data_IF_087326172514
#
_entry.id   IF_087326172514
#
_cell.length_a   1.000
_cell.length_b   1.000
_cell.length_c   1.000
_cell.angle_alpha   90.00
_cell.angle_beta   90.00
_cell.angle_gamma   90.00
#
_symmetry.space_group_name_H-M   'P 1'
#
loop_
_entity.id
_entity.type
_entity.pdbx_description
1 polymer ?
#
# COMPACT_ATOMS: atom_id res chain seq x y z
N UNK A 1 -17.11 -16.93 31.08
CA UNK A 1 -16.45 -15.93 32.07
C UNK A 1 -15.13 -15.60 31.44
N UNK A 2 -15.49 -14.62 30.73
CA UNK A 2 -13.84 -13.86 30.15
C UNK A 2 -13.31 -13.55 30.82
N UNK A 3 -11.75 -14.00 31.02
CA UNK A 3 -10.83 -13.42 31.60
C UNK A 3 -10.55 -11.85 31.23
N UNK A 4 -10.74 -10.99 31.44
CA UNK A 4 -10.36 -9.50 31.62
C UNK A 4 -8.52 -9.68 31.21
N UNK A 5 -7.68 -10.30 30.50
CA UNK A 5 -6.42 -10.10 30.63
C UNK A 5 -5.93 -8.71 30.89
N UNK A 6 -5.47 -8.29 32.29
CA UNK A 6 -5.48 -6.93 32.48
C UNK A 6 -4.08 -6.87 31.52
N UNK A 7 -4.36 -5.87 30.53
CA UNK A 7 -3.12 -5.41 29.04
C UNK A 7 -2.58 -4.43 30.08
N UNK A 8 -1.43 -4.13 30.76
CA UNK A 8 -0.37 -3.02 31.16
C UNK A 8 -0.70 -1.61 29.83
N UNK A 9 -1.31 -0.81 30.99
CA UNK A 9 -1.04 0.60 30.19
C UNK A 9 0.06 1.05 29.94
N UNK A 10 0.27 1.37 29.00
CA UNK A 10 1.24 2.27 28.34
C UNK A 10 1.28 3.65 27.76
N UNK A 11 2.10 4.22 28.27
CA UNK A 11 2.17 5.76 28.02
C UNK A 11 3.53 5.96 26.76
N UNK A 12 3.50 6.21 26.00
CA UNK A 12 4.47 7.16 24.73
C UNK A 12 3.83 8.21 25.21
N UNK A 13 5.67 9.05 25.70
CA UNK A 13 5.80 10.30 25.51
C UNK A 13 6.92 10.94 24.48
N UNK A 14 6.71 11.98 23.60
CA UNK A 14 7.52 12.56 22.92
C UNK A 14 7.62 13.96 22.74
N UNK A 15 8.21 14.63 21.67
CA UNK A 15 8.08 15.82 21.32
C UNK A 15 7.13 16.52 20.29
N UNK A 16 6.91 15.44 19.57
CA UNK A 16 5.88 16.36 18.70
C UNK A 16 5.18 14.46 18.24
N UNK A 17 3.92 14.79 17.68
CA UNK A 17 3.05 14.09 17.49
C UNK A 17 2.09 14.85 15.82
N UNK A 18 1.98 14.20 14.85
CA UNK A 18 1.14 13.66 13.72
C UNK A 18 0.28 12.71 13.70
N UNK A 19 -0.69 13.49 14.11
CA UNK A 19 -2.36 12.45 14.52
C UNK A 19 -2.78 11.59 13.20
N UNK A 20 -2.66 12.23 11.82
CA UNK A 20 -2.59 11.40 10.62
C UNK A 20 -3.96 12.53 10.02
N UNK A 21 -3.77 13.70 10.39
CA UNK A 21 -5.70 14.46 9.95
C UNK A 21 -5.04 16.14 9.95
N UNK A 22 -4.26 16.97 11.04
CA UNK A 22 -3.65 18.13 10.84
C UNK A 22 -2.71 18.39 10.24
N UNK A 23 -2.29 19.67 9.77
CA UNK A 23 -1.52 19.77 9.07
C UNK A 23 -0.31 20.45 10.68
N UNK A 24 -0.83 20.61 11.73
CA UNK A 24 -0.26 21.17 13.27
C UNK A 24 0.31 20.00 13.97
N UNK A 25 1.19 19.71 14.27
CA UNK A 25 2.41 18.52 15.45
C UNK A 25 1.36 19.14 16.25
N UNK A 26 1.12 18.60 17.01
CA UNK A 26 0.41 18.30 18.83
C UNK A 26 1.96 18.08 19.32
N UNK A 27 2.38 19.59 20.24
CA UNK A 27 3.53 19.44 21.34
C UNK A 27 3.56 18.25 22.53
N UNK A 28 4.92 18.05 23.08
CA UNK A 28 4.69 17.48 24.29
C UNK A 28 3.30 16.56 24.13
N UNK A 29 3.05 15.29 23.20
CA UNK A 29 2.10 14.44 23.59
C UNK A 29 2.68 13.08 24.34
N UNK A 30 1.34 12.89 25.18
CA UNK A 30 1.13 11.23 25.57
C UNK A 30 -0.08 10.77 25.04
N UNK A 31 0.66 9.32 24.33
CA UNK A 31 -0.32 8.84 23.84
C UNK A 31 -0.67 7.13 24.65
N UNK A 32 -1.70 7.56 25.62
CA UNK A 32 -1.82 6.25 25.98
C UNK A 32 -2.72 5.08 25.65
N UNK A 33 -1.88 4.16 26.08
CA UNK A 33 -2.26 2.50 25.25
C UNK A 33 -2.96 1.27 26.05
N UNK A 34 -3.66 0.69 25.43
CA UNK A 34 -4.11 -0.63 26.51
C UNK A 34 -4.32 -1.95 25.21
N UNK A 35 -3.15 -2.89 25.32
CA UNK A 35 -2.82 -3.53 24.67
C UNK A 35 -2.55 -3.27 23.02
N UNK A 36 -3.67 -3.39 22.42
CA UNK A 36 -3.13 -3.06 21.08
C UNK A 36 -4.39 -1.52 20.83
N UNK A 37 -4.97 -1.12 21.28
CA UNK A 37 -6.16 0.04 21.02
C UNK A 37 -5.01 1.22 22.09
N UNK A 38 -5.37 2.36 21.02
CA UNK A 38 -5.49 4.07 21.76
C UNK A 38 -6.57 4.15 22.74
N UNK A 39 -5.89 4.49 23.77
CA UNK A 39 -7.17 4.73 24.77
C UNK A 39 -7.05 6.41 24.96
N UNK A 40 -5.93 7.19 24.76
CA UNK A 40 -6.59 8.89 24.63
C UNK A 40 -5.00 9.27 24.24
N UNK A 41 -4.82 10.32 24.08
CA UNK A 41 -4.24 11.29 23.25
C UNK A 41 -3.78 12.66 23.83
N UNK A 42 -3.35 13.19 25.01
CA UNK A 42 -3.05 14.41 25.78
C UNK A 42 -2.00 15.21 25.36
N UNK A 43 -1.75 16.64 25.49
CA UNK A 43 -0.60 17.12 25.96
C UNK A 43 -0.30 17.60 26.77
N UNK A 44 1.54 17.91 27.60
CA UNK A 44 1.66 17.91 28.56
C UNK A 44 1.78 16.87 29.69
N UNK A 45 2.59 16.89 30.50
CA UNK A 45 3.50 14.74 30.90
C UNK A 45 2.34 14.43 31.97
N UNK A 46 1.00 15.01 32.33
CA UNK A 46 -0.11 13.75 32.57
C UNK A 46 -0.17 12.60 32.89
N UNK A 47 0.54 11.27 33.26
CA UNK A 47 0.40 10.08 33.30
C UNK A 47 0.02 9.70 34.56
N UNK A 48 -1.29 9.18 34.56
CA UNK A 48 -1.92 8.27 35.29
C UNK A 48 -0.27 7.70 36.23
N UNK A 49 -1.20 6.87 37.26
CA UNK A 49 -0.25 6.28 38.35
C UNK A 49 -0.23 4.94 38.06
N UNK A 50 0.75 4.30 38.01
CA UNK A 50 0.49 3.08 37.79
C UNK A 50 0.74 2.33 35.86
N UNK A 51 1.05 3.62 35.27
CA UNK A 51 1.40 3.44 33.95
C UNK A 51 3.07 3.13 33.37
N UNK A 52 3.27 2.40 32.37
CA UNK A 52 4.46 1.81 31.81
C UNK A 52 4.69 3.00 30.81
N UNK A 53 6.06 3.94 31.32
CA UNK A 53 6.30 5.45 30.88
C UNK A 53 7.27 4.83 29.46
N UNK A 54 7.05 4.82 28.36
CA UNK A 54 8.28 5.23 27.52
C UNK A 54 8.26 6.82 27.09
N UNK A 55 9.39 7.01 27.29
CA UNK A 55 9.66 8.40 26.88
C UNK A 55 11.00 8.48 25.70
N UNK A 56 10.34 9.45 24.29
CA UNK A 56 11.44 9.48 23.41
C UNK A 56 11.64 10.61 23.44
N UNK A 57 12.20 10.77 23.73
CA UNK A 57 13.15 12.75 23.63
C UNK A 57 12.83 12.91 21.97
N UNK A 58 12.85 14.35 21.43
CA UNK A 58 13.13 14.84 20.57
C UNK A 58 12.44 13.72 19.13
N UNK A 59 11.71 13.04 19.45
CA UNK A 59 11.16 12.02 18.27
C UNK A 59 9.41 12.72 18.10
N UNK A 60 9.69 12.03 16.38
CA UNK A 60 7.92 13.17 16.29
C UNK A 60 7.11 11.05 16.56
N UNK A 61 5.70 11.00 16.98
CA UNK A 61 5.24 10.02 16.77
C UNK A 61 4.14 10.46 15.55
N UNK A 62 4.03 8.87 14.72
CA UNK A 62 2.88 9.20 13.58
C UNK A 62 2.18 8.10 13.49
N UNK A 63 0.70 7.79 13.09
CA UNK A 63 0.67 6.52 12.26
C UNK A 63 1.24 5.34 11.96
N UNK A 64 1.21 4.18 12.39
CA UNK A 64 2.01 3.45 11.51
C UNK A 64 1.79 3.50 10.10
N UNK A 65 2.75 3.20 9.11
CA UNK A 65 2.98 3.59 7.88
C UNK A 65 1.57 2.60 6.92
N UNK A 66 0.83 2.90 6.25
CA UNK A 66 0.37 2.23 5.46
C UNK A 66 1.01 1.95 3.91
N UNK A 67 1.38 0.88 3.49
CA UNK A 67 1.45 0.35 1.64
C UNK A 67 0.28 -0.20 1.28
N UNK A 68 -0.31 1.12 0.12
CA UNK A 68 -1.81 0.04 -0.55
C UNK A 68 -1.20 -0.77 -1.95
N UNK A 69 0.21 -1.21 -2.43
CA UNK A 69 0.23 -1.92 -3.65
C UNK A 69 1.08 -2.68 -3.23
N UNK A 70 1.40 -3.92 -2.58
CA UNK A 70 2.75 -4.77 -2.19
C UNK A 70 2.00 -5.83 -3.25
N UNK A 71 3.58 -6.54 -3.26
CA UNK A 71 3.99 -8.31 -3.51
C UNK A 71 4.49 -8.66 -2.92
N UNK A 72 4.01 -9.67 -1.80
CA UNK A 72 5.04 -10.32 -0.93
C UNK A 72 5.62 -11.42 -1.42
N UNK A 73 5.09 -12.07 -2.21
CA UNK A 73 5.64 -12.96 -3.12
C UNK A 73 6.84 -12.81 -3.92
N UNK A 74 6.95 -11.50 -4.55
CA UNK A 74 8.24 -11.06 -4.64
C UNK A 74 9.60 -10.65 -4.11
N UNK A 75 10.93 -10.77 -4.02
CA UNK A 75 11.72 -10.83 -3.20
C UNK A 75 12.72 -9.44 -3.31
N UNK A 76 12.34 -8.44 -4.25
CA UNK A 76 12.91 -7.22 -4.86
C UNK A 76 14.33 -7.48 -5.21
N UNK A 77 14.37 -8.67 -5.82
CA UNK A 77 16.02 -8.81 -6.39
C UNK A 77 15.75 -8.33 -7.91
N UNK A 78 16.60 -8.05 -8.63
CA UNK A 78 16.67 -8.14 -10.06
C UNK A 78 15.78 -9.38 -10.88
N UNK A 79 15.62 -10.32 -10.51
CA UNK A 79 15.05 -11.33 -10.82
C UNK A 79 14.09 -12.30 -10.00
N UNK A 80 13.18 -11.51 -9.77
CA UNK A 80 11.88 -11.58 -8.67
C UNK A 80 11.03 -12.43 -9.39
N UNK A 81 10.58 -12.28 -10.60
CA UNK A 81 9.81 -13.60 -11.36
C UNK A 81 10.59 -14.85 -11.09
N UNK A 82 11.35 -14.79 -11.26
CA UNK A 82 12.57 -16.11 -11.91
C UNK A 82 12.59 -17.04 -10.55
N UNK A 83 12.92 -15.69 -9.49
CA UNK A 83 13.03 -16.60 -8.11
C UNK A 83 11.52 -16.99 -7.22
N UNK A 84 10.71 -16.47 -7.75
CA UNK A 84 9.19 -16.98 -7.65
C UNK A 84 9.12 -18.29 -8.33
N UNK A 85 9.30 -18.08 -9.61
CA UNK A 85 9.15 -19.29 -9.98
C UNK A 85 10.13 -20.52 -9.60
N UNK A 86 11.16 -20.78 -9.08
CA UNK A 86 12.15 -21.39 -8.84
C UNK A 86 11.61 -22.05 -6.75
N UNK A 87 11.14 -21.15 -6.62
CA UNK A 87 10.37 -21.40 -5.03
C UNK A 87 9.42 -22.80 -5.43
N UNK A 88 9.42 -23.51 -4.24
CA UNK A 88 8.04 -23.85 -4.10
C UNK A 88 7.20 -23.48 -2.35
N UNK A 89 5.95 -24.01 -2.63
CA UNK A 89 5.09 -23.05 -1.72
C UNK A 89 5.52 -22.59 -0.31
N UNK A 90 6.09 -23.36 0.59
CA UNK A 90 6.26 -22.92 1.76
C UNK A 90 7.81 -22.14 1.36
N UNK A 91 8.88 -22.24 0.59
CA UNK A 91 9.50 -21.50 0.48
C UNK A 91 9.27 -19.48 0.21
N UNK A 92 7.91 -19.88 -0.98
CA UNK A 92 7.41 -19.05 -0.91
C UNK A 92 7.20 -17.86 0.39
N UNK A 93 5.94 -18.73 0.86
CA UNK A 93 5.22 -18.47 2.53
C UNK A 93 6.96 -17.84 3.28
N UNK A 94 7.82 -18.29 3.20
CA UNK A 94 9.00 -17.81 4.36
C UNK A 94 9.52 -16.77 3.95
N UNK A 95 9.73 -16.61 2.32
CA UNK A 95 10.02 -15.40 1.88
C UNK A 95 8.88 -14.13 2.07
N UNK A 96 7.65 -14.51 1.79
CA UNK A 96 6.74 -13.28 2.33
C UNK A 96 6.62 -13.12 3.81
N UNK A 97 7.12 -13.58 4.66
CA UNK A 97 7.27 -13.53 5.80
C UNK A 97 8.09 -12.75 6.47
N UNK A 98 9.44 -13.00 5.48
CA UNK A 98 10.50 -12.13 5.81
C UNK A 98 10.25 -10.75 4.86
N UNK A 99 9.92 -10.93 3.94
CA UNK A 99 9.15 -9.55 3.34
C UNK A 99 8.45 -8.76 4.10
N UNK A 100 7.42 -9.39 4.75
CA UNK A 100 6.88 -8.42 5.74
C UNK A 100 7.07 -8.04 6.87
N UNK A 101 8.45 -8.89 7.48
CA UNK A 101 8.91 -8.52 8.85
C UNK A 101 9.50 -7.34 8.07
N UNK A 102 9.92 -7.28 7.07
CA UNK A 102 11.02 -5.79 6.99
C UNK A 102 10.20 -4.92 6.30
N UNK A 103 9.14 -4.92 5.52
CA UNK A 103 8.53 -4.07 5.76
C UNK A 103 7.94 -3.16 7.33
N UNK A 104 7.67 -4.12 8.38
CA UNK A 104 6.68 -3.64 9.76
C UNK A 104 8.47 -2.96 10.12
N UNK A 105 9.42 -3.86 10.13
CA UNK A 105 10.61 -3.01 10.92
C UNK A 105 10.59 -1.55 10.02
N UNK A 106 10.87 -1.05 8.74
CA UNK A 106 10.72 0.01 8.37
C UNK A 106 9.54 0.97 8.56
N UNK A 107 8.29 0.47 9.69
CA UNK A 107 7.43 1.07 10.13
C UNK A 107 5.94 1.19 9.30
N UNK A 108 6.38 0.21 8.57
CA UNK A 108 4.61 -0.34 8.17
C UNK A 108 4.20 -0.76 8.42
N UNK A 109 3.24 -0.53 9.17
CA UNK A 109 2.49 -1.55 9.74
C UNK A 109 0.80 -2.31 9.25
N UNK A 110 0.73 -1.43 8.56
CA UNK A 110 -0.83 -2.53 7.14
C UNK A 110 -0.05 -2.30 5.79
N UNK A 111 -0.53 -3.56 5.23
CA UNK A 111 -0.13 -3.80 3.68
C UNK A 111 -1.07 -4.24 2.93
N UNK A 112 -1.53 -3.70 1.66
CA UNK A 112 -2.54 -3.92 1.02
C UNK A 112 -1.73 -5.35 -0.32
N UNK A 113 -1.51 -6.09 -0.13
CA UNK A 113 -1.23 -7.30 -1.28
C UNK A 113 -1.96 -7.59 -2.07
N UNK A 114 -1.51 -6.99 -3.39
CA UNK A 114 -2.71 -6.92 -4.78
C UNK A 114 -1.97 -7.73 -5.93
N UNK A 115 -1.68 -9.05 -5.49
CA UNK A 115 -0.83 -10.02 -5.99
C UNK A 115 -0.19 -10.67 -5.66
N UNK A 116 -0.02 -12.12 -5.03
CA UNK A 116 0.39 -13.21 -4.37
C UNK A 116 0.29 -14.62 -5.84
N UNK A 117 0.83 -15.49 -5.15
CA UNK A 117 0.66 -16.98 -5.57
C UNK A 117 -0.44 -17.72 -4.73
N UNK A 118 -1.18 -18.07 -5.60
CA UNK A 118 -2.41 -19.27 -5.18
C UNK A 118 -2.96 -18.78 -3.74
N UNK A 119 -3.42 -17.63 -3.49
CA UNK A 119 -3.33 -17.27 -1.88
C UNK A 119 -2.60 -17.48 -0.87
N UNK A 120 -1.53 -17.39 -1.00
CA UNK A 120 -0.56 -17.30 -0.13
C UNK A 120 -0.49 -16.60 1.41
N UNK A 121 -0.79 -15.44 0.72
CA UNK A 121 -0.94 -14.05 1.57
C UNK A 121 -2.15 -14.09 2.43
N UNK A 122 -3.05 -14.68 2.07
CA UNK A 122 -4.47 -15.63 3.26
C UNK A 122 -3.82 -16.31 4.38
N UNK A 123 -3.11 -16.84 4.51
CA UNK A 123 -2.36 -17.31 5.57
C UNK A 123 -1.58 -17.02 6.45
N UNK A 124 -1.16 -15.68 5.99
CA UNK A 124 -0.21 -15.02 7.05
C UNK A 124 -1.37 -13.67 7.91
N UNK A 125 -2.42 -13.69 7.41
CA UNK A 125 -3.38 -12.30 8.23
C UNK A 125 -3.77 -13.13 9.77
N UNK A 126 -3.33 -12.06 10.83
CA UNK A 126 -3.75 -11.90 11.71
C UNK A 126 -2.36 -12.24 12.44
N UNK A 127 -1.60 -12.25 11.67
CA UNK A 127 0.03 -12.81 13.01
C UNK A 127 0.23 -11.89 13.30
N UNK A 128 1.00 -12.15 15.23
CA UNK A 128 1.81 -10.42 16.02
C UNK A 128 2.26 -9.90 15.50
N UNK A 129 3.36 -11.14 14.74
CA UNK A 129 5.08 -10.92 14.31
C UNK A 129 4.63 -9.95 12.76
N UNK A 130 3.81 -9.76 11.81
CA UNK A 130 3.42 -9.32 11.03
C UNK A 130 3.00 -8.07 11.09
N UNK A 131 2.56 -7.16 9.96
CA UNK A 131 1.81 -6.32 9.92
C UNK A 131 0.32 -6.34 9.64
N UNK A 132 -0.46 -5.95 9.63
CA UNK A 132 -1.82 -6.22 8.95
C UNK A 132 -1.72 -5.88 7.48
N UNK A 133 -2.40 -7.43 7.11
CA UNK A 133 -2.66 -7.91 5.67
C UNK A 133 -4.10 -7.79 5.22
N UNK A 134 -4.13 -6.79 4.27
CA UNK A 134 -5.38 -7.03 3.09
C UNK A 134 -4.86 -7.30 2.03
N UNK A 135 -5.67 -8.81 1.57
CA UNK A 135 -5.49 -9.86 0.49
C UNK A 135 -6.06 -9.32 -0.44
N UNK A 136 -5.58 -9.42 -1.92
CA UNK A 136 -6.46 -9.56 -3.47
C UNK A 136 -6.26 -11.64 -3.45
N UNK A 137 -5.47 -11.42 -3.03
CA UNK A 137 -5.14 -13.33 -3.82
C UNK A 137 -4.34 -13.02 -5.69
N UNK A 138 -4.64 -14.03 -5.82
CA UNK A 138 -3.67 -14.33 -7.37
C UNK A 138 -4.53 -12.78 -8.00
N UNK A 139 -4.02 -11.96 -8.94
CA UNK A 139 -4.80 -10.81 -9.61
C UNK A 139 -5.71 -11.92 -11.21
N UNK A 140 -6.82 -11.24 -11.20
CA UNK A 140 -7.46 -12.07 -11.79
C UNK A 140 -7.20 -10.82 -13.50
N UNK A 141 -6.24 -12.04 -14.04
CA UNK A 141 -6.16 -12.01 -15.79
C UNK A 141 -6.38 -12.74 -16.64
N UNK A 142 -6.20 -12.92 -17.80
CA UNK A 142 -6.51 -13.67 -19.38
C UNK A 142 -5.25 -14.42 -19.11
N UNK A 143 -6.22 -15.33 -20.09
CA UNK A 143 -4.44 -16.81 -20.71
C UNK A 143 -3.87 -15.95 -21.14
N UNK A 144 -2.33 -16.07 -20.70
CA UNK A 144 -1.08 -15.51 -20.98
C UNK A 144 -1.10 -14.24 -20.42
N UNK A 145 -1.97 -13.73 -20.09
CA UNK A 145 -2.22 -12.26 -19.71
C UNK A 145 -0.85 -12.17 -18.42
N UNK A 146 -0.90 -10.27 -18.23
CA UNK A 146 0.06 -9.54 -17.11
C UNK A 146 -0.24 -10.84 -15.59
N UNK A 147 1.36 -10.95 -15.31
CA UNK A 147 1.31 -12.19 -14.14
C UNK A 147 0.52 -13.28 -14.08
N UNK A 148 -0.26 -13.72 -15.25
CA UNK A 148 -0.60 -14.99 -15.03
C UNK A 148 0.08 -16.25 -14.50
N UNK A 149 1.43 -15.98 -14.09
CA UNK A 149 2.40 -17.11 -13.47
C UNK A 149 1.74 -16.94 -12.46
N UNK A 150 1.12 -16.15 -11.44
CA UNK A 150 0.68 -16.36 -10.07
C UNK A 150 -0.68 -17.25 -10.28
N UNK A 151 -1.95 -17.53 -10.86
CA UNK A 151 -2.87 -18.64 -10.72
C UNK A 151 -4.01 -18.03 -10.90
N UNK A 152 -4.04 -16.19 -11.00
CA UNK A 152 -5.42 -15.72 -11.53
C UNK A 152 -6.29 -15.72 -12.49
N UNK A 153 -5.68 -16.98 -13.47
CA UNK A 153 -6.18 -17.05 -14.93
C UNK A 153 -7.25 -16.84 -15.20
N UNK A 154 -8.48 -16.16 -15.56
CA UNK A 154 -9.76 -16.47 -16.40
C UNK A 154 -9.93 -16.41 -17.86
N UNK A 155 -10.72 -17.18 -18.54
CA UNK A 155 -11.15 -16.54 -19.52
C UNK A 155 -11.90 -15.69 -19.74
N UNK A 156 -11.16 -14.59 -20.94
CA UNK A 156 -11.80 -13.50 -21.28
C UNK A 156 -13.43 -13.68 -21.56
N UNK A 157 -14.44 -13.77 -20.46
CA UNK A 157 -15.82 -14.13 -20.55
C UNK A 157 -16.72 -13.73 -19.91
N UNK A 158 -17.58 -13.59 -20.02
CA UNK A 158 -18.60 -13.30 -18.30
C UNK A 158 -18.53 -14.04 -17.76
N UNK A 159 -18.94 -15.36 -18.34
CA UNK A 159 -19.47 -16.05 -16.99
C UNK A 159 -17.49 -16.75 -16.14
N UNK A 160 -16.45 -16.73 -17.04
CA UNK A 160 -15.45 -17.05 -16.31
C UNK A 160 -14.42 -15.89 -15.93
N UNK A 161 -15.10 -14.78 -15.72
CA UNK A 161 -14.44 -13.29 -14.78
C UNK A 161 -15.46 -13.74 -13.95
N UNK A 162 -16.69 -13.60 -13.62
CA UNK A 162 -17.94 -14.35 -12.47
C UNK A 162 -17.29 -15.34 -12.02
N UNK A 163 -16.90 -16.58 -12.13
CA UNK A 163 -16.40 -17.81 -11.46
C UNK A 163 -14.86 -17.43 -11.07
N UNK A 164 -13.95 -16.36 -11.37
CA UNK A 164 -13.11 -16.07 -10.88
C UNK A 164 -13.19 -15.29 -9.41
N UNK A 165 -14.12 -14.30 -9.82
CA UNK A 165 -14.52 -13.10 -8.87
C UNK A 165 -15.20 -14.07 -7.74
N UNK A 166 -16.21 -15.21 -7.73
CA UNK A 166 -16.43 -15.83 -6.95
C UNK A 166 -15.38 -17.04 -5.71
N UNK A 167 -14.71 -17.21 -6.65
CA UNK A 167 -13.41 -18.42 -6.06
C UNK A 167 -12.86 -17.34 -5.07
N UNK A 168 -12.69 -16.05 -5.59
CA UNK A 168 -11.93 -15.06 -4.59
C UNK A 168 -12.74 -15.09 -3.46
N UNK A 169 -13.84 -14.52 -3.64
CA UNK A 169 -14.99 -14.18 -2.19
C UNK A 169 -14.82 -15.69 -1.62
N UNK A 170 -15.35 -16.72 -1.94
CA UNK A 170 -15.28 -18.00 -1.14
C UNK A 170 -14.01 -18.21 -0.61
N UNK A 171 -12.39 -17.56 -0.98
CA UNK A 171 -11.23 -18.14 -0.53
C UNK A 171 -10.99 -16.85 0.79
N UNK A 172 -11.53 -16.48 0.86
CA UNK A 172 -12.00 -14.60 1.86
C UNK A 172 -10.95 -13.82 1.02
N UNK A 173 -10.68 -13.09 0.21
CA UNK A 173 -10.43 -11.90 -0.03
C UNK A 173 -10.66 -10.90 0.57
N UNK A 174 -9.73 -9.51 0.69
CA UNK A 174 -10.26 -8.34 0.89
C UNK A 174 -10.71 -7.64 0.10
N UNK A 175 -10.20 -7.74 -1.20
CA UNK A 175 -10.25 -6.75 -2.20
C UNK A 175 -10.16 -7.85 -3.54
N UNK A 176 -10.77 -7.15 -4.68
CA UNK A 176 -10.49 -7.68 -6.28
C UNK A 176 -9.17 -7.19 -7.00
N UNK A 177 -8.32 -7.48 -7.31
CA UNK A 177 -7.39 -7.39 -8.22
C UNK A 177 -7.84 -8.03 -9.23
N UNK A 178 -7.58 -7.36 -10.78
CA UNK A 178 -8.06 -7.72 -11.72
C UNK A 178 -7.00 -6.88 -12.88
N UNK A 179 -6.22 -7.17 -13.59
CA UNK A 179 -5.35 -7.07 -14.61
C UNK A 179 -5.83 -6.11 -16.10
N UNK A 180 -6.42 -4.53 -15.99
CA UNK A 180 -7.45 -4.07 -16.85
C UNK A 180 -6.17 -3.84 -18.23
N UNK A 181 -5.03 -3.81 -18.05
CA UNK A 181 -3.63 -3.78 -18.79
C UNK A 181 -2.96 -4.53 -18.64
N UNK A 182 -1.93 -4.61 -20.09
CA UNK A 182 -0.90 -5.24 -19.97
C UNK A 182 0.51 -4.94 -18.92
N UNK A 183 1.45 -5.34 -18.63
CA UNK A 183 2.22 -4.61 -17.85
C UNK A 183 3.82 -5.48 -18.47
N UNK A 184 4.92 -5.00 -17.80
CA UNK A 184 6.68 -5.48 -18.08
C UNK A 184 7.04 -6.34 -17.53
N UNK A 185 6.39 -7.03 -16.11
CA UNK A 185 6.93 -7.89 -15.90
C UNK A 185 6.39 -9.68 -16.50
N UNK A 186 5.43 -9.85 -17.54
CA UNK A 186 4.79 -10.28 -18.22
C UNK A 186 5.51 -10.65 -19.50
N UNK A 187 6.40 -10.84 -20.34
CA UNK A 187 6.90 -11.37 -21.79
C UNK A 187 5.94 -11.16 -22.92
N UNK A 188 6.11 -10.26 -23.62
CA UNK A 188 4.54 -9.70 -24.44
C UNK A 188 3.74 -9.59 -24.21
N UNK A 189 3.50 -8.85 -22.70
CA UNK A 189 2.31 -8.44 -22.17
C UNK A 189 2.48 -6.60 -22.77
N UNK A 190 1.44 -5.92 -23.28
CA UNK A 190 1.63 -4.35 -23.58
C UNK A 190 0.98 -4.02 -23.01
N UNK A 191 1.65 -2.61 -22.45
CA UNK A 191 0.42 -1.46 -21.24
C UNK A 191 -0.12 -0.90 -21.75
N UNK A 192 0.05 -0.47 -23.06
CA UNK A 192 -0.85 0.04 -23.71
C UNK A 192 -2.67 -0.33 -24.22
N UNK A 193 -2.47 -1.94 -23.94
CA UNK A 193 -3.27 -2.94 -24.35
C UNK A 193 -4.22 -3.20 -23.52
N UNK A 194 -5.32 -3.28 -23.29
CA UNK A 194 -6.42 -3.42 -22.59
C UNK A 194 -6.58 -5.36 -22.76
N UNK A 195 -6.70 -5.99 -21.67
CA UNK A 195 -6.50 -7.57 -21.69
C UNK A 195 -8.42 -7.97 -21.69
N UNK A 196 -8.83 -7.30 -21.34
CA UNK A 196 -10.54 -7.70 -21.13
C UNK A 196 -11.43 -6.86 -22.11
N UNK A 197 -12.21 -7.30 -22.46
CA UNK A 197 -13.27 -6.73 -23.26
C UNK A 197 -13.94 -5.70 -22.30
N UNK A 198 -14.60 -4.80 -22.67
CA UNK A 198 -15.36 -3.47 -21.35
C UNK A 198 -16.58 -4.33 -20.61
N UNK A 199 -17.55 -4.99 -21.68
CA UNK A 199 -18.82 -5.80 -20.84
C UNK A 199 -18.03 -6.84 -19.80
N UNK A 200 -16.98 -7.50 -20.28
CA UNK A 200 -16.08 -8.26 -19.37
C UNK A 200 -15.30 -8.07 -18.24
N UNK A 201 -14.98 -6.72 -18.32
CA UNK A 201 -14.59 -6.23 -17.06
C UNK A 201 -15.56 -5.63 -16.12
N UNK A 202 -16.85 -4.76 -16.93
CA UNK A 202 -17.66 -4.49 -16.09
C UNK A 202 -18.76 -5.68 -15.27
N UNK A 203 -18.73 -7.24 -15.89
CA UNK A 203 -19.34 -7.88 -15.29
C UNK A 203 -18.32 -8.60 -13.81
N UNK A 204 -17.23 -8.19 -13.92
CA UNK A 204 -16.42 -8.79 -12.87
C UNK A 204 -16.67 -7.73 -11.97
N UNK A 205 -16.49 -6.51 -11.86
CA UNK A 205 -16.90 -5.23 -11.27
C UNK A 205 -18.22 -5.41 -10.35
N UNK A 206 -19.23 -5.95 -11.25
CA UNK A 206 -20.55 -5.88 -10.82
C UNK A 206 -21.06 -6.92 -9.77
N UNK A 207 -20.06 -8.41 -10.46
CA UNK A 207 -19.89 -9.45 -9.32
C UNK A 207 -19.33 -9.79 -7.65
N UNK A 208 -18.56 -8.38 -7.95
CA UNK A 208 -17.60 -8.53 -6.97
C UNK A 208 -18.50 -7.38 -5.65
N UNK A 209 -19.15 -6.47 -6.59
CA UNK A 209 -20.40 -5.43 -5.57
C UNK A 209 -21.26 -6.12 -4.98
N UNK A 210 -21.58 -7.58 -6.13
CA UNK A 210 -22.89 -7.79 -5.50
C UNK A 210 -22.17 -8.66 -4.12
N UNK A 211 -21.00 -9.57 -4.05
CA UNK A 211 -20.34 -9.81 -3.00
C UNK A 211 -19.71 -9.06 -1.55
N UNK A 212 -19.82 -7.89 -2.01
CA UNK A 212 -19.38 -7.09 -1.02
C UNK A 212 -17.97 -7.04 -1.20
N UNK A 213 -17.49 -7.33 -1.98
CA UNK A 213 -15.80 -7.02 -2.48
C UNK A 213 -15.87 -5.61 -3.16
N UNK A 214 -14.73 -4.47 -2.98
CA UNK A 214 -14.46 -3.50 -3.89
C UNK A 214 -13.27 -4.24 -4.96
N UNK A 215 -13.25 -3.38 -5.90
CA UNK A 215 -11.86 -4.12 -6.68
C UNK A 215 -11.42 -3.01 -7.51
N UNK A 216 -10.10 -3.34 -7.68
CA UNK A 216 -9.00 -2.11 -7.93
C UNK A 216 -8.41 -2.84 -9.34
N UNK A 217 -7.89 -2.11 -10.46
CA UNK A 217 -7.47 -2.43 -11.58
C UNK A 217 -5.75 -2.04 -11.71
N UNK A 218 -4.98 -2.81 -12.29
CA UNK A 218 -3.82 -2.52 -12.53
C UNK A 218 -4.19 -1.84 -14.15
N UNK A 219 -4.07 -0.80 -14.62
CA UNK A 219 -4.03 0.21 -15.70
C UNK A 219 -3.27 1.12 -16.15
N UNK A 220 -2.41 0.79 -16.95
CA UNK A 220 -1.68 1.77 -17.49
C UNK A 220 -2.24 2.37 -19.06
N UNK A 221 -3.13 1.54 -20.18
CA UNK A 221 -3.03 1.92 -21.26
C UNK A 221 -4.32 2.62 -20.57
N UNK A 222 -4.53 4.02 -21.78
CA UNK A 222 -5.71 4.86 -21.80
C UNK A 222 -6.90 4.52 -22.00
N UNK A 223 -7.18 3.32 -22.79
CA UNK A 223 -8.16 2.17 -23.27
C UNK A 223 -8.74 1.66 -21.77
N UNK A 224 -7.75 0.96 -21.28
CA UNK A 224 -8.02 0.55 -20.04
C UNK A 224 -8.33 0.86 -18.97
N UNK A 225 -7.68 2.18 -19.06
CA UNK A 225 -8.45 3.29 -17.56
C UNK A 225 -9.50 3.51 -18.30
N UNK A 226 -9.67 4.04 -19.41
CA UNK A 226 -11.25 4.21 -20.13
C UNK A 226 -12.32 3.21 -19.35
N UNK A 227 -11.72 2.19 -19.82
CA UNK A 227 -12.73 0.68 -20.09
C UNK A 227 -13.16 0.29 -17.93
N UNK A 228 -12.14 0.63 -17.26
CA UNK A 228 -12.39 0.17 -15.75
C UNK A 228 -13.27 1.74 -15.05
N UNK A 229 -12.96 2.75 -16.16
CA UNK A 229 -14.18 4.07 -15.29
C UNK A 229 -15.32 3.37 -15.90
N UNK A 230 -15.89 3.12 -16.94
CA UNK A 230 -17.08 3.01 -17.51
C UNK A 230 -17.73 1.40 -16.93
N UNK A 231 -16.38 0.81 -15.92
CA UNK A 231 -17.30 -0.08 -15.36
C UNK A 231 -17.42 -0.01 -13.81
N UNK A 232 -17.18 0.89 -13.53
CA UNK A 232 -17.57 1.72 -11.97
C UNK A 232 -15.95 0.97 -11.12
N UNK A 233 -15.55 1.07 -11.31
CA UNK A 233 -14.16 0.48 -10.71
C UNK A 233 -14.01 1.25 -9.76
N UNK A 234 -13.20 0.69 -8.12
CA UNK A 234 -13.31 1.50 -6.82
C UNK A 234 -11.58 2.20 -6.94
N UNK A 235 -10.74 1.59 -7.80
CA UNK A 235 -9.72 2.06 -7.81
C UNK A 235 -8.85 1.86 -8.87
N UNK A 236 -7.92 2.12 -9.21
CA UNK A 236 -6.86 2.04 -10.07
C UNK A 236 -5.50 2.22 -9.65
N UNK A 237 -4.43 1.13 -10.10
CA UNK A 237 -3.01 1.02 -9.73
C UNK A 237 -1.94 1.20 -10.90
N UNK A 238 -1.04 2.37 -10.61
CA UNK A 238 -0.50 3.61 -11.82
C UNK A 238 -0.95 4.30 -12.40
N UNK A 239 -2.25 4.16 -13.65
CA UNK A 239 -3.34 4.92 -14.38
C UNK A 239 -1.87 6.35 -14.86
N UNK A 240 -0.58 5.56 -15.73
CA UNK A 240 0.23 5.95 -16.14
C UNK A 240 -0.26 6.74 -17.79
N UNK A 241 -1.57 6.17 -18.34
CA UNK A 241 -1.94 6.88 -19.38
C UNK A 241 -1.17 6.62 -21.24
N UNK A 242 -0.40 4.97 -20.76
CA UNK A 242 0.13 4.56 -21.93
C UNK A 242 -0.74 4.52 -23.18
N UNK A 243 0.00 5.19 -24.47
CA UNK A 243 -0.28 4.84 -25.77
C UNK A 243 0.96 4.52 -26.60
N UNK A 244 0.56 3.76 -27.69
CA UNK A 244 1.77 2.59 -28.30
C UNK A 244 2.67 3.25 -28.65
N UNK A 245 2.93 5.14 -28.89
CA UNK A 245 3.85 5.84 -29.14
C UNK A 245 4.27 6.56 -28.21
N UNK A 246 3.76 7.00 -27.08
CA UNK A 246 4.10 7.58 -25.62
C UNK A 246 3.10 7.54 -24.13
N UNK A 247 2.75 8.74 -23.92
CA UNK A 247 2.10 8.76 -22.50
C UNK A 247 0.80 10.41 -23.35
N UNK A 248 -0.42 9.99 -23.25
CA UNK A 248 -1.12 10.38 -23.36
C UNK A 248 -2.31 10.63 -22.28
N UNK A 249 -2.92 11.63 -21.76
CA UNK A 249 -3.73 11.70 -20.32
C UNK A 249 -4.91 12.83 -21.08
N UNK A 250 -5.95 12.32 -21.39
CA UNK A 250 -6.93 13.22 -21.90
C UNK A 250 -7.76 14.20 -21.01
N UNK A 251 -7.93 15.08 -20.93
CA UNK A 251 -8.13 15.76 -19.94
C UNK A 251 -9.79 15.56 -19.45
N UNK A 252 -10.56 15.54 -20.26
CA UNK A 252 -12.06 14.57 -19.64
C UNK A 252 -11.66 13.31 -19.26
N UNK A 253 -10.83 12.47 -19.14
CA UNK A 253 -10.66 11.29 -18.45
C UNK A 253 -9.90 11.44 -17.31
N UNK A 254 -8.51 12.75 -16.74
CA UNK A 254 -8.53 12.90 -15.75
C UNK A 254 -9.89 13.34 -15.14
N UNK A 255 -10.24 14.45 -15.44
CA UNK A 255 -11.45 15.28 -14.99
C UNK A 255 -12.54 14.01 -14.44
N UNK A 256 -12.51 12.79 -15.14
CA UNK A 256 -14.09 12.36 -14.78
C UNK A 256 -13.18 11.04 -13.10
N UNK A 257 -11.97 10.90 -13.57
CA UNK A 257 -11.28 10.10 -12.51
C UNK A 257 -11.45 11.02 -11.01
N UNK A 258 -11.14 12.01 -11.12
CA UNK A 258 -11.70 13.21 -10.16
C UNK A 258 -12.61 13.43 -9.27
N UNK A 259 -13.45 13.73 -10.49
CA UNK A 259 -14.87 14.11 -9.88
C UNK A 259 -16.04 13.07 -9.26
N UNK A 260 -15.01 11.59 -9.62
CA UNK A 260 -15.79 10.14 -9.08
C UNK A 260 -15.00 9.73 -7.80
N UNK A 261 -13.84 10.46 -7.45
CA UNK A 261 -12.98 10.12 -6.54
C UNK A 261 -12.74 8.74 -6.47
N UNK A 262 -12.22 8.20 -7.66
CA UNK A 262 -11.87 6.66 -7.68
C UNK A 262 -10.99 6.67 -7.26
N UNK A 263 -9.94 6.04 -6.47
CA UNK A 263 -8.58 5.57 -5.96
C UNK A 263 -7.54 5.30 -6.66
N UNK A 264 -6.56 6.10 -6.88
CA UNK A 264 -5.48 6.29 -7.73
C UNK A 264 -4.31 5.77 -7.03
N UNK A 265 -4.33 4.63 -6.96
CA UNK A 265 -2.66 3.90 -6.43
C UNK A 265 -1.51 4.50 -7.10
N UNK A 266 -1.00 5.44 -6.97
CA UNK A 266 0.36 6.00 -7.80
C UNK A 266 1.30 5.43 -6.89
N UNK A 267 2.21 4.60 -8.07
CA UNK A 267 3.57 3.87 -8.00
C UNK A 267 4.74 4.72 -7.71
N UNK A 268 4.76 5.36 -6.35
CA UNK A 268 5.94 6.58 -6.05
C UNK A 268 6.24 5.22 -4.53
N UNK A 269 7.43 5.80 -4.29
CA UNK A 269 8.22 5.41 -2.84
C UNK A 269 9.28 4.25 -3.56
N UNK A 270 10.72 5.22 -4.07
CA UNK A 270 11.40 4.40 -4.72
C UNK A 270 12.68 4.48 -3.59
N UNK A 271 13.48 3.22 -3.32
CA UNK A 271 14.76 3.60 -2.63
C UNK A 271 15.48 3.47 -3.38
N UNK A 272 16.78 4.83 -3.80
CA UNK A 272 17.55 5.44 -4.46
C UNK A 272 18.55 4.02 -4.57
N UNK A 273 18.90 3.34 -5.20
CA UNK A 273 20.26 2.35 -5.37
C UNK A 273 21.06 2.99 -6.50
N UNK A 274 22.37 2.56 -6.19
CA UNK A 274 23.33 3.81 -6.87
C UNK A 274 23.30 3.13 -8.48
N UNK A 275 23.45 3.34 -9.67
CA UNK A 275 23.73 2.46 -10.70
C UNK A 275 22.81 2.04 -11.37
N UNK A 276 21.57 1.95 -10.38
CA UNK A 276 20.12 1.17 -11.49
C UNK A 276 19.13 2.44 -11.86
N UNK A 277 19.06 1.84 -13.59
CA UNK A 277 18.40 2.87 -14.59
C UNK A 277 17.28 2.13 -14.80
N UNK A 278 15.77 2.53 -14.92
CA UNK A 278 14.87 1.90 -15.29
C UNK A 278 15.16 1.59 -16.85
N UNK A 279 14.12 0.76 -17.16
CA UNK A 279 14.18 0.61 -18.77
C UNK A 279 14.00 1.69 -19.56
N UNK A 280 15.26 1.82 -20.58
CA UNK A 280 15.29 3.16 -21.57
C UNK A 280 13.90 3.79 -22.08
N UNK A 281 12.77 2.41 -22.19
CA UNK A 281 11.09 3.02 -22.79
C UNK A 281 10.51 3.34 -21.79
N UNK A 282 10.81 2.97 -20.51
CA UNK A 282 10.22 3.41 -19.04
C UNK A 282 10.46 5.03 -18.50
N UNK A 283 12.23 5.39 -19.13
CA UNK A 283 12.67 5.86 -18.40
C UNK A 283 12.43 7.38 -19.69
N UNK A 284 11.92 7.22 -20.68
CA UNK A 284 11.42 7.95 -21.79
C UNK A 284 10.32 8.74 -21.37
N UNK A 285 9.43 7.95 -20.95
CA UNK A 285 7.80 8.07 -20.12
C UNK A 285 7.84 8.70 -18.88
N UNK A 286 8.55 8.69 -17.87
CA UNK A 286 8.71 9.15 -16.88
C UNK A 286 8.02 10.56 -16.65
N UNK A 287 8.90 11.49 -17.08
CA UNK A 287 8.42 12.89 -17.28
C UNK A 287 7.20 12.96 -17.76
N UNK A 288 6.31 13.05 -18.77
CA UNK A 288 5.19 12.58 -18.95
C UNK A 288 4.30 11.94 -18.02
N UNK A 289 4.65 10.60 -17.19
CA UNK A 289 3.82 10.22 -16.08
C UNK A 289 3.06 11.21 -15.05
N UNK A 290 4.79 11.35 -14.90
CA UNK A 290 4.78 12.37 -13.44
C UNK A 290 4.34 13.79 -13.69
N UNK A 291 4.23 14.54 -14.68
CA UNK A 291 3.07 15.46 -15.42
C UNK A 291 1.97 14.97 -15.06
N UNK A 292 1.26 13.83 -15.66
CA UNK A 292 -0.11 13.29 -15.60
C UNK A 292 -0.71 13.13 -14.07
N UNK A 293 0.61 12.49 -13.14
CA UNK A 293 -0.24 12.53 -12.02
C UNK A 293 -0.39 13.99 -11.51
N UNK A 294 1.02 15.01 -11.74
CA UNK A 294 0.42 15.84 -11.02
C UNK A 294 -0.92 16.52 -11.42
N UNK A 295 -0.84 16.56 -12.88
CA UNK A 295 -2.46 17.16 -13.39
C UNK A 295 -3.49 16.46 -12.47
N UNK A 296 -3.91 14.76 -12.63
CA UNK A 296 -4.58 14.37 -11.24
C UNK A 296 -4.68 15.24 -10.15
N UNK A 297 -3.39 15.27 -9.19
CA UNK A 297 -3.54 15.91 -8.24
C UNK A 297 -4.22 17.52 -8.38
N UNK A 298 -4.06 18.19 -9.37
CA UNK A 298 -4.57 19.14 -9.38
C UNK A 298 -6.27 19.26 -9.73
N UNK A 299 -6.63 18.50 -10.12
CA UNK A 299 -7.68 18.22 -10.74
C UNK A 299 -8.72 17.83 -9.33
N UNK A 300 -7.69 17.59 -7.90
CA UNK A 300 -8.59 16.97 -6.68
C UNK A 300 -8.97 15.55 -6.99
N UNK A 301 -8.31 14.66 -7.72
CA UNK A 301 -8.11 13.39 -7.58
C UNK A 301 -7.98 12.43 -6.24
N UNK A 302 -8.39 11.92 -5.90
CA UNK A 302 -8.39 10.85 -4.79
C UNK A 302 -6.81 9.98 -4.67
N UNK A 303 -5.64 10.23 -4.72
CA UNK A 303 -4.63 9.63 -4.80
C UNK A 303 -3.79 9.31 -3.32
N UNK A 304 -3.38 8.35 -3.66
CA UNK A 304 -2.97 7.45 -2.24
C UNK A 304 -1.24 6.50 -2.86
N UNK A 305 -0.30 6.73 -2.07
CA UNK A 305 0.59 6.16 -2.24
C UNK A 305 0.82 4.49 -2.03
N UNK A 306 0.82 3.71 -3.08
CA UNK A 306 1.64 2.53 -3.23
C UNK A 306 2.82 2.15 -3.84
N UNK A 307 3.68 1.17 -2.96
CA UNK A 307 4.84 1.05 -3.86
C UNK A 307 4.88 0.16 -4.99
N UNK A 308 4.20 -0.61 -5.26
CA UNK A 308 4.19 -2.12 -5.83
C UNK A 308 6.10 -2.95 -5.37
N UNK A 309 5.99 -2.84 -4.08
CA UNK A 309 6.86 -3.31 -3.22
C UNK A 309 7.31 -4.79 -3.71
N UNK A 310 8.34 -5.45 -3.91
CA UNK A 310 8.96 -6.74 -3.99
C UNK A 310 9.00 -6.81 -5.38
N UNK A 311 8.70 -6.22 -6.22
CA UNK A 311 8.99 -6.49 -8.25
C UNK A 311 10.40 -6.08 -8.44
N UNK A 312 11.00 -5.36 -7.80
CA UNK A 312 13.12 -5.02 -8.16
C UNK A 312 13.44 -4.23 -6.89
N UNK A 313 14.84 -4.30 -7.19
CA UNK A 313 15.21 -3.43 -5.89
C UNK A 313 15.17 -2.24 -5.34
N UNK A 314 14.89 -1.34 -6.43
CA UNK A 314 14.18 0.03 -6.36
C UNK A 314 12.73 0.06 -4.86
N UNK A 315 12.22 -1.30 -5.02
CA UNK A 315 11.24 -1.04 -4.00
C UNK A 315 10.71 -2.33 -3.48
N UNK A 316 11.78 -2.67 -2.39
CA UNK A 316 12.01 -3.41 -1.17
C UNK A 316 10.72 -2.99 -0.19
N UNK A 317 10.44 -3.86 0.42
CA UNK A 317 8.81 -3.82 1.01
C UNK A 317 8.63 -2.73 2.20
N UNK A 318 9.61 -1.97 2.46
CA UNK A 318 10.13 -1.03 3.64
C UNK A 318 9.35 0.28 2.72
N UNK A 319 9.22 0.23 1.60
CA UNK A 319 9.60 1.40 0.83
C UNK A 319 9.11 2.52 0.41
N UNK A 320 7.77 2.60 1.17
CA UNK A 320 6.83 3.66 1.25
C UNK A 320 6.91 5.03 1.69
N UNK A 321 8.45 4.42 2.76
CA UNK A 321 8.49 6.02 3.38
C UNK A 321 9.69 7.08 2.42
N UNK A 322 9.78 6.00 1.57
CA UNK A 322 10.40 7.20 0.38
C UNK A 322 9.43 7.60 -0.61
N UNK A 323 8.10 7.77 -0.18
CA UNK A 323 6.85 8.20 -1.41
C UNK A 323 7.05 10.00 -1.20
N UNK A 324 6.74 10.42 0.25
CA UNK A 324 6.64 11.82 0.57
C UNK A 324 7.54 12.85 -0.22
N UNK A 325 9.17 12.63 -0.97
CA UNK A 325 10.00 13.65 -1.41
C UNK A 325 9.60 13.32 -2.84
N UNK A 326 8.96 12.19 -3.37
CA UNK A 326 7.92 12.03 -4.46
C UNK A 326 7.08 12.83 -4.71
N UNK A 327 6.20 12.30 -3.85
CA UNK A 327 4.96 13.29 -3.72
C UNK A 327 5.66 14.87 -3.76
N UNK A 328 6.16 15.61 -3.38
CA UNK A 328 6.16 16.85 -3.23
C UNK A 328 6.29 17.26 -4.66
N UNK A 329 7.54 16.37 -5.36
CA UNK A 329 8.05 17.36 -6.35
C UNK A 329 6.31 16.81 -7.67
N UNK A 330 5.49 16.34 -6.76
CA UNK A 330 4.08 16.19 -7.50
C UNK A 330 3.26 17.67 -7.04
N UNK A 331 3.51 18.38 -6.36
CA UNK A 331 3.20 19.29 -5.77
C UNK A 331 2.34 18.98 -4.66
N UNK A 332 2.19 18.10 -3.64
CA UNK A 332 1.75 18.31 -2.33
C UNK A 332 2.54 18.57 -1.25
N UNK A 333 1.70 18.90 -0.15
CA UNK A 333 2.13 19.43 0.74
C UNK A 333 2.65 18.45 1.82
N UNK A 334 3.79 18.51 2.79
CA UNK A 334 4.33 17.44 3.62
C UNK A 334 3.53 16.86 4.02
N UNK A 335 2.82 17.27 4.93
CA UNK A 335 1.32 17.01 5.84
C UNK A 335 -0.02 15.82 4.97
N UNK A 336 0.01 16.88 3.83
CA UNK A 336 -0.65 15.73 2.58
C UNK A 336 0.46 15.15 2.08
N UNK A 337 1.30 14.26 1.79
CA UNK A 337 2.06 13.66 1.27
C UNK A 337 2.37 12.29 2.34
N UNK A 338 2.18 12.96 3.91
CA UNK A 338 1.85 11.88 5.06
C UNK A 338 0.89 10.78 4.99
N UNK A 339 -0.60 12.06 4.83
CA UNK A 339 -1.67 11.36 4.72
C UNK A 339 -2.03 9.88 3.20
N UNK A 340 -1.45 10.63 2.46
CA UNK A 340 -1.64 9.37 1.73
C UNK A 340 -0.77 8.12 1.93
N UNK A 341 0.03 8.00 2.92
CA UNK A 341 0.60 6.96 3.41
C UNK A 341 0.14 6.17 5.06
N UNK A 342 -0.71 7.63 5.71
CA UNK A 342 -1.46 7.52 6.52
C UNK A 342 -3.20 6.84 6.55
N UNK A 343 -3.76 8.16 6.64
CA UNK A 343 -5.15 8.11 6.82
C UNK A 343 -5.67 7.71 5.12
N UNK A 344 -5.13 8.58 4.36
CA UNK A 344 -5.98 8.10 3.12
C UNK A 344 -5.55 6.52 2.45
N UNK A 345 -4.44 6.26 2.62
CA UNK A 345 -4.01 4.66 2.86
C UNK A 345 -5.30 4.05 3.64
N UNK A 346 -5.67 4.17 4.66
CA UNK A 346 -6.67 3.35 5.41
C UNK A 346 -7.88 3.33 5.08
N UNK A 347 -8.42 4.63 4.25
CA UNK A 347 -9.42 4.71 3.58
C UNK A 347 -9.74 3.93 2.90
N UNK A 348 -8.80 3.82 1.70
CA UNK A 348 -8.28 3.06 0.02
C UNK A 348 -8.63 1.43 1.01
N UNK A 349 -7.54 1.03 2.03
CA UNK A 349 -7.75 -0.46 2.09
C UNK A 349 -9.30 -0.41 3.78
N UNK A 350 -10.13 0.08 2.74
CA UNK A 350 -11.41 -0.28 3.94
C UNK A 350 -11.25 -0.16 6.01
N UNK A 351 -9.93 0.28 6.14
CA UNK A 351 -9.56 0.04 7.44
C UNK A 351 -9.48 1.87 7.89
N UNK A 352 -10.20 3.22 7.56
CA UNK A 352 -10.40 4.08 8.32
C UNK A 352 -10.95 4.46 9.71
N UNK A 353 -12.00 3.37 10.24
CA UNK A 353 -12.24 3.08 11.34
C UNK A 353 -11.32 3.19 12.39
N UNK A 354 -10.07 2.33 12.23
CA UNK A 354 -9.21 1.80 13.27
C UNK A 354 -8.24 2.28 13.01
N UNK A 355 -7.74 2.51 11.37
CA UNK A 355 -6.21 2.64 11.29
C UNK A 355 -5.95 4.18 10.80
N UNK A 356 -4.90 4.51 10.34
CA UNK A 356 -3.68 5.52 9.60
C UNK A 356 -4.07 6.82 10.51
N UNK A 357 -4.36 6.57 11.76
CA UNK A 357 -4.72 7.90 13.17
C UNK A 357 -4.26 7.13 14.24
N UNK A 358 -3.38 8.39 14.93
CA UNK A 358 -3.30 8.12 16.05
C UNK A 358 -4.09 8.76 17.08
N UNK A 359 -5.85 8.38 17.80
CA UNK A 359 -6.95 8.39 18.17
C UNK A 359 -7.25 7.70 18.39
N UNK A 360 -8.38 8.12 20.26
CA UNK A 360 -8.78 7.03 20.83
C UNK A 360 -10.01 6.28 19.87
N UNK A 361 -10.09 5.07 20.73
CA UNK A 361 -10.22 3.67 19.50
C UNK A 361 -9.69 3.37 18.72
N UNK A 362 -8.56 3.66 18.33
CA UNK A 362 -7.35 3.43 16.94
C UNK A 362 -6.43 2.22 17.57
N UNK A 363 -6.29 1.30 16.65
CA UNK A 363 -5.29 0.25 16.92
C UNK A 363 -3.61 1.37 17.07
N UNK A 364 -3.03 0.59 17.97
CA UNK A 364 -1.95 1.40 18.58
C UNK A 364 -0.99 0.80 17.60
N UNK A 365 -1.19 0.87 15.78
CA UNK A 365 -0.09 0.97 15.38
C UNK A 365 0.33 2.54 15.35
N UNK A 366 1.98 2.91 15.77
CA UNK A 366 2.68 3.67 16.18
C UNK A 366 4.20 3.91 15.31
N UNK A 367 4.39 4.73 14.33
CA UNK A 367 5.69 4.73 14.68
C UNK A 367 6.71 6.34 15.02
N UNK A 368 7.48 5.70 15.87
CA UNK A 368 8.62 7.39 15.91
C UNK A 368 9.57 7.08 14.91
N UNK A 369 9.96 8.85 14.69
CA UNK A 369 11.02 8.85 14.07
C UNK A 369 11.72 9.95 15.04
N UNK A 370 13.05 10.20 14.36
CA UNK A 370 14.20 10.93 15.34
C UNK A 370 13.62 12.14 14.15
N UNK A 371 13.32 13.74 14.74
CA UNK A 371 13.10 14.51 14.46
C UNK A 371 11.72 15.28 13.99
N UNK A 372 11.32 15.85 13.10
CA UNK A 372 9.89 16.54 12.27
C UNK A 372 10.15 16.37 10.58
N UNK A 373 8.83 14.85 10.91
CA UNK A 373 8.89 14.70 9.18
C UNK A 373 8.13 15.59 8.11
N UNK A 374 7.78 16.84 9.14
CA UNK A 374 6.94 17.72 8.29
C UNK A 374 7.94 18.83 7.72
N UNK A 375 9.03 18.76 8.61
CA UNK A 375 9.94 19.91 8.30
C UNK A 375 11.04 19.02 7.47
N UNK A 376 11.40 17.95 7.38
CA UNK A 376 12.34 17.19 7.02
C UNK A 376 12.13 15.72 6.70
N UNK A 377 11.51 15.56 5.64
CA UNK A 377 10.95 14.32 4.92
C UNK A 377 11.73 12.92 5.18
N UNK A 378 13.38 13.37 5.35
CA UNK A 378 13.83 12.26 5.77
C UNK A 378 14.17 11.62 6.99
N UNK A 379 13.48 12.54 8.06
CA UNK A 379 13.14 11.83 9.45
C UNK A 379 12.65 10.49 9.56
N UNK A 380 11.32 10.44 8.32
CA UNK A 380 11.04 8.79 8.26
C UNK A 380 11.85 7.84 8.01
N UNK A 381 13.35 7.94 7.75
CA UNK A 381 14.63 7.29 7.78
C UNK A 381 15.14 7.06 8.73
N UNK A 382 14.57 7.96 9.74
CA UNK A 382 15.26 8.08 11.08
C UNK A 382 14.98 6.93 12.24
N UNK A 383 13.97 5.95 12.21
CA UNK A 383 13.14 4.93 12.99
C UNK A 383 14.18 4.88 14.30
N UNK A 384 13.04 5.62 15.10
CA UNK A 384 13.37 5.21 16.51
C UNK A 384 13.09 4.21 17.37
N UNK A 385 11.51 3.86 16.98
CA UNK A 385 10.57 2.61 17.69
C UNK A 385 9.49 2.81 16.62
N UNK A 386 8.99 1.10 16.38
CA UNK A 386 7.79 0.69 15.81
C UNK A 386 6.81 0.12 16.66
N UNK A 387 5.42 0.23 16.38
CA UNK A 387 5.01 -0.22 17.55
C UNK A 387 3.38 -0.94 16.51
N UNK A 388 3.14 -1.98 16.38
CA UNK A 388 1.66 -3.00 15.67
C UNK A 388 1.13 -3.20 16.69
N UNK A 389 0.10 -2.97 16.69
CA UNK A 389 -1.17 -3.30 17.68
C UNK A 389 -0.38 -3.14 19.44
N UNK A 390 0.02 -2.40 19.42
CA UNK A 390 0.93 -1.87 20.83
C UNK A 390 1.55 -2.61 21.52
N UNK A 391 1.94 -3.60 20.34
CA UNK A 391 3.34 -3.94 20.73
C UNK A 391 4.75 -3.51 19.77
N UNK A 392 5.90 -3.37 20.93
CA UNK A 392 6.78 -2.94 20.10
C UNK A 392 7.83 -4.45 19.08
N UNK A 393 7.91 -3.62 18.37
CA UNK A 393 8.78 -4.07 16.92
C UNK A 393 10.08 -4.10 17.35
N UNK A 394 10.91 -5.59 17.34
CA UNK A 394 12.77 -5.39 17.02
C UNK A 394 12.82 -4.67 15.95
N UNK A 395 13.99 -4.38 16.38
CA UNK A 395 14.78 -2.98 15.35
C UNK A 395 15.72 -4.28 14.42
N UNK A 396 15.32 -4.29 13.27
CA UNK A 396 16.34 -4.92 11.99
C UNK A 396 17.59 -4.60 12.93
N UNK A 397 18.30 -6.21 13.41
CA UNK A 397 19.53 -6.17 13.66
C UNK A 397 20.15 -6.41 11.79
N UNK A 398 21.09 -5.72 11.67
CA UNK A 398 22.04 -5.93 10.09
C UNK A 398 22.45 -7.11 10.16
N UNK A 399 21.83 -7.31 9.23
CA UNK A 399 22.29 -9.60 8.62
C UNK A 399 23.72 -9.07 9.28
N UNK A 400 24.32 -10.11 10.08
CA UNK A 400 25.96 -10.03 10.58
C UNK A 400 26.60 -10.38 9.00
N UNK A 401 27.69 -9.52 8.29
CA UNK A 401 28.24 -9.88 7.13
C UNK A 401 29.39 -10.94 6.98
N UNK A 402 28.58 -12.16 6.61
CA UNK A 402 29.34 -13.29 6.97
C UNK A 402 30.99 -13.02 5.63
#
# INVERSE_FOLDING_TARGET
>A
MDTHMDHPLTALCAARLFDGTSATLIHDPVVLMEGSVILGVSSGRSIPQGVTVIDLPGATLLPGLIDTHVHLAFDASADSVGNLARRQDGQVVAAMQHAARAALAGGVTTIRDLGDRDYLSLGLRGRPDLPTIVAAGPPITTPDGHCHFLGGTAPPTIAGVRAAVREHAERGVDVIKIMASGGNMTPGSRQDLAQFPPEVLRAAVDEAHHLGLPVTAHAHGVGAIADAMAADIDGMEHVTFWTEDGVDAPAGLIQLIADRQIAVGATVGLRPVPGLTPPPEVAARIPAIMANTRRLHQAGALIVAGTDAGIAPVKPHDAVRYAPPMLAQLGYGQDEALRTITTVAAGVCGLAHRKGRIAPGFDADILAVDGDPIADPDALHRIRAVYARGTPVPANQPAARS
#
